data_IF_543054339876
#
_entry.id   IF_543054339876
#
_cell.length_a   1.000
_cell.length_b   1.000
_cell.length_c   1.000
_cell.angle_alpha   90.00
_cell.angle_beta   90.00
_cell.angle_gamma   90.00
#
_symmetry.space_group_name_H-M   'P 1'
#
loop_
_entity.id
_entity.type
_entity.pdbx_description
1 polymer ?
#
# COMPACT_ATOMS: atom_id res chain seq x y z
N UNK A 1 21.61 -0.06 -17.45
CA UNK A 1 20.78 -0.57 -16.08
C UNK A 1 21.52 0.30 -15.58
N UNK A 2 20.11 1.23 -15.20
CA UNK A 2 20.44 2.02 -14.63
C UNK A 2 18.87 2.13 -13.33
N UNK A 3 18.76 2.20 -11.82
CA UNK A 3 18.49 1.88 -10.60
C UNK A 3 17.03 2.44 -11.00
N UNK A 4 15.93 1.43 -10.75
CA UNK A 4 14.30 2.29 -9.77
C UNK A 4 14.66 2.16 -8.50
N UNK A 5 15.05 3.35 -8.56
CA UNK A 5 14.90 4.25 -7.37
C UNK A 5 13.73 5.40 -7.49
N UNK A 6 12.34 4.92 -6.97
CA UNK A 6 11.39 5.60 -6.60
C UNK A 6 10.05 5.48 -6.85
N UNK A 7 9.95 4.42 -7.41
CA UNK A 7 8.30 4.05 -6.89
C UNK A 7 8.25 3.53 -5.76
N UNK A 8 8.75 3.38 -4.59
CA UNK A 8 9.00 2.59 -3.42
C UNK A 8 8.35 3.57 -2.15
N UNK A 9 7.20 3.71 -2.69
CA UNK A 9 5.78 4.02 -1.06
C UNK A 9 4.34 3.26 -1.59
N UNK A 10 4.57 2.14 -0.60
CA UNK A 10 4.47 1.80 0.56
C UNK A 10 4.97 0.56 1.04
N UNK A 11 6.37 0.17 1.17
CA UNK A 11 6.42 -1.07 2.23
C UNK A 11 7.09 -0.45 3.45
N UNK A 12 6.26 0.22 3.62
CA UNK A 12 6.45 0.95 5.35
C UNK A 12 4.93 0.39 6.22
N UNK A 13 5.32 -1.28 6.86
CA UNK A 13 4.93 -2.09 7.77
C UNK A 13 5.48 -3.26 8.31
N UNK A 14 6.84 -3.56 8.50
CA UNK A 14 8.01 -4.07 8.28
C UNK A 14 8.32 -3.73 9.71
N UNK A 15 8.45 -2.68 10.52
CA UNK A 15 9.26 -2.58 11.50
C UNK A 15 8.62 -2.28 13.04
N UNK A 16 6.99 -2.71 13.05
CA UNK A 16 6.65 -2.66 14.52
C UNK A 16 6.51 -3.84 15.25
N UNK A 17 7.83 -4.67 15.54
CA UNK A 17 8.62 -5.53 16.01
C UNK A 17 9.98 -5.16 16.74
N UNK A 18 9.46 -4.68 17.65
CA UNK A 18 10.39 -4.53 18.76
C UNK A 18 9.69 -3.17 19.76
N UNK A 19 9.24 -3.08 20.59
CA UNK A 19 9.00 -2.53 21.76
C UNK A 19 9.41 -1.28 22.56
N UNK A 20 9.02 -0.40 22.77
CA UNK A 20 9.40 0.67 23.30
C UNK A 20 9.16 2.30 22.94
N UNK A 21 7.91 2.52 23.93
CA UNK A 21 7.42 3.79 23.59
C UNK A 21 6.95 4.75 22.64
N UNK A 22 6.18 5.15 22.62
CA UNK A 22 5.01 5.87 21.93
C UNK A 22 5.61 7.39 22.30
N UNK A 23 6.46 7.87 21.67
CA UNK A 23 6.55 9.24 21.30
C UNK A 23 5.99 9.38 20.39
N UNK A 24 4.53 10.53 20.11
CA UNK A 24 3.62 10.69 19.14
C UNK A 24 4.40 11.83 18.72
N UNK A 25 5.57 11.79 18.00
CA UNK A 25 6.49 12.49 17.11
C UNK A 25 5.47 12.96 15.66
N UNK A 26 4.24 13.41 15.59
CA UNK A 26 3.52 14.16 14.72
C UNK A 26 4.51 14.95 13.37
N UNK A 27 5.93 14.54 13.10
CA UNK A 27 6.40 15.44 11.85
C UNK A 27 4.89 15.23 10.56
N UNK A 28 4.56 16.28 10.53
CA UNK A 28 3.94 16.44 9.24
C UNK A 28 4.62 16.01 8.21
N UNK A 29 4.03 14.77 7.72
CA UNK A 29 4.27 14.16 6.25
C UNK A 29 4.93 14.58 5.16
N UNK A 30 5.86 15.24 4.78
CA UNK A 30 5.84 15.98 3.86
C UNK A 30 5.16 15.39 2.41
N UNK A 31 4.10 16.67 2.15
CA UNK A 31 3.34 16.35 0.97
C UNK A 31 3.69 15.69 -0.02
N UNK A 32 3.88 14.98 -0.05
CA UNK A 32 4.36 13.79 -1.36
C UNK A 32 3.86 14.36 -3.09
N UNK A 33 4.81 14.93 -3.48
CA UNK A 33 4.00 15.51 -4.68
C UNK A 33 3.63 14.80 -5.46
N UNK A 34 2.45 15.04 -6.28
CA UNK A 34 1.37 14.01 -6.83
C UNK A 34 2.28 13.83 -7.89
N UNK A 35 2.47 12.63 -8.16
CA UNK A 35 2.69 12.21 -9.63
C UNK A 35 2.79 12.48 -10.91
N UNK A 36 1.17 12.84 -10.74
CA UNK A 36 0.36 13.01 -11.43
C UNK A 36 0.23 14.20 -12.15
N UNK A 37 0.75 16.01 -11.35
CA UNK A 37 0.74 17.22 -11.69
C UNK A 37 0.98 17.36 -13.01
N UNK A 38 1.90 16.94 -13.23
CA UNK A 38 2.96 17.81 -14.33
C UNK A 38 2.54 16.78 -15.88
N UNK A 39 1.32 15.71 -15.62
CA UNK A 39 1.06 15.11 -16.82
C UNK A 39 0.21 15.87 -17.87
N UNK A 40 -0.53 16.82 -17.67
CA UNK A 40 -1.84 17.58 -18.48
C UNK A 40 -2.92 16.62 -18.83
N UNK A 41 -3.23 16.02 -17.42
CA UNK A 41 -4.19 15.08 -17.90
C UNK A 41 -5.52 15.83 -18.09
N UNK A 42 -6.62 15.15 -18.88
CA UNK A 42 -7.95 15.52 -19.03
C UNK A 42 -8.69 15.60 -17.89
N UNK A 43 -10.06 16.13 -17.87
CA UNK A 43 -11.09 15.62 -16.73
C UNK A 43 -11.04 14.38 -16.60
N UNK A 44 -11.57 13.85 -17.80
CA UNK A 44 -11.68 12.10 -17.51
C UNK A 44 -10.69 11.40 -16.88
N UNK A 45 -9.40 11.66 -17.92
CA UNK A 45 -7.88 11.03 -16.80
C UNK A 45 -7.98 11.16 -15.06
N UNK A 46 -7.81 12.56 -15.08
CA UNK A 46 -8.13 13.22 -13.49
C UNK A 46 -9.46 12.18 -12.48
N UNK A 47 -10.73 11.97 -13.52
CA UNK A 47 -11.51 11.39 -12.45
C UNK A 47 -11.47 10.27 -12.72
N UNK A 48 -10.91 9.55 -13.64
CA UNK A 48 -10.82 7.62 -13.54
C UNK A 48 -9.31 7.86 -12.82
N UNK A 49 -8.41 8.30 -12.66
CA UNK A 49 -7.41 8.22 -11.53
C UNK A 49 -7.93 8.28 -10.10
N UNK A 50 -8.42 9.26 -9.58
CA UNK A 50 -9.18 9.69 -8.62
C UNK A 50 -10.01 8.54 -7.80
N UNK A 51 -10.89 7.84 -8.50
CA UNK A 51 -11.30 6.93 -8.60
C UNK A 51 -10.72 5.55 -7.90
N UNK A 52 -9.57 5.47 -9.02
CA UNK A 52 -8.98 4.36 -8.80
C UNK A 52 -7.74 4.39 -7.66
N UNK A 53 -7.44 6.21 -6.83
CA UNK A 53 -6.77 5.98 -6.22
C UNK A 53 -7.68 6.52 -4.64
N UNK A 54 -8.90 6.81 -4.75
CA UNK A 54 -9.87 6.33 -3.61
C UNK A 54 -10.00 4.61 -3.36
N UNK A 55 -10.18 3.76 -4.28
CA UNK A 55 -10.40 2.64 -4.31
C UNK A 55 -9.03 2.01 -3.74
N UNK A 56 -7.98 1.90 -4.09
CA UNK A 56 -6.98 1.53 -3.57
C UNK A 56 -6.59 1.73 -2.31
N UNK A 57 -6.76 3.08 -1.54
CA UNK A 57 -6.81 3.59 -0.60
C UNK A 57 -8.13 3.00 0.71
N UNK A 58 -8.98 2.83 -0.12
CA UNK A 58 -9.97 2.08 0.68
C UNK A 58 -9.21 0.65 1.14
N UNK A 59 -8.94 0.30 -0.21
CA UNK A 59 -8.97 -1.51 0.46
C UNK A 59 -7.60 -1.52 1.19
N UNK A 60 -6.45 -0.72 1.15
CA UNK A 60 -5.30 -0.62 2.19
C UNK A 60 -5.97 -0.26 3.58
N UNK A 61 -6.80 0.55 3.69
CA UNK A 61 -7.25 1.09 5.19
C UNK A 61 -8.06 -0.32 5.73
N UNK A 62 -8.90 -0.93 4.72
CA UNK A 62 -9.41 -1.95 5.32
C UNK A 62 -8.33 -3.09 5.32
N UNK A 63 -7.57 -3.54 4.82
CA UNK A 63 -7.05 -4.13 4.97
C UNK A 63 -5.20 -3.81 6.45
N UNK A 64 -5.51 -2.65 6.63
CA UNK A 64 -4.23 -2.30 7.24
C UNK A 64 -5.20 -2.67 8.94
N UNK A 65 -6.39 -2.46 8.78
CA UNK A 65 -6.99 -2.50 10.41
C UNK A 65 -6.89 -4.05 10.57
N UNK A 66 -7.10 -4.84 9.59
CA UNK A 66 -7.36 -6.48 9.63
C UNK A 66 -6.06 -7.26 10.16
N UNK A 67 -5.11 -6.23 8.90
CA UNK A 67 -3.79 -7.30 9.56
C UNK A 67 -3.47 -6.87 10.81
N UNK A 68 -3.76 -5.60 11.53
CA UNK A 68 -3.02 -5.14 13.02
C UNK A 68 -3.98 -6.25 13.71
N UNK A 69 -5.10 -6.64 13.68
CA UNK A 69 -5.85 -7.33 14.70
C UNK A 69 -6.03 -8.65 14.40
N UNK A 70 -5.16 -9.47 13.14
CA UNK A 70 -4.79 -10.77 12.75
C UNK A 70 -3.38 -10.70 13.74
N UNK A 71 -2.74 -9.89 13.40
CA UNK A 71 -1.24 -9.49 14.48
C UNK A 71 -1.27 -9.64 15.81
N UNK A 72 -2.23 -9.04 16.41
CA UNK A 72 -2.66 -9.07 17.84
C UNK A 72 -2.90 -10.40 18.28
N UNK A 73 -3.94 -11.46 17.11
CA UNK A 73 -4.50 -12.84 17.31
C UNK A 73 -3.08 -13.56 17.08
N UNK A 74 -2.36 -13.40 16.52
CA UNK A 74 -1.33 -14.32 16.18
C UNK A 74 -0.22 -14.10 17.54
N UNK A 75 0.07 -13.35 18.19
CA UNK A 75 0.85 -12.70 19.21
C UNK A 75 0.12 -13.36 20.46
N UNK A 76 -1.43 -13.31 20.42
CA UNK A 76 -2.01 -14.22 21.45
C UNK A 76 -1.98 -15.38 21.47
N UNK A 77 -2.04 -16.20 20.06
CA UNK A 77 -1.90 -17.35 19.98
C UNK A 77 -0.48 -18.04 20.48
N UNK A 78 0.66 -17.36 20.02
CA UNK A 78 1.75 -17.70 20.15
C UNK A 78 2.05 -17.85 21.45
N UNK A 79 1.94 -17.33 22.55
CA UNK A 79 1.95 -17.45 23.96
C UNK A 79 0.55 -17.71 24.60
N UNK A 80 -0.02 -18.58 24.03
CA UNK A 80 -1.13 -19.36 24.64
C UNK A 80 -0.23 -20.69 24.57
N UNK A 81 0.21 -21.74 25.49
CA UNK A 81 0.68 -23.31 25.23
C UNK A 81 -0.45 -23.95 25.17
N UNK A 82 -1.80 -23.95 24.83
CA UNK A 82 -3.31 -24.85 25.13
C UNK A 82 -3.93 -23.83 23.32
N UNK A 83 -3.12 -23.01 22.67
CA UNK A 83 -3.31 -22.98 21.69
C UNK A 83 -2.94 -23.92 20.16
N UNK A 84 -3.60 -24.52 19.49
CA UNK A 84 -3.19 -25.45 18.68
C UNK A 84 -2.73 -25.02 17.47
N UNK A 85 -2.07 -25.76 17.05
CA UNK A 85 -1.13 -25.40 15.48
C UNK A 85 -1.59 -24.42 14.36
N UNK A 86 -2.57 -25.69 14.55
CA UNK A 86 -4.08 -25.51 13.39
C UNK A 86 -4.78 -24.02 13.55
N UNK A 87 -4.51 -23.82 14.89
CA UNK A 87 -5.13 -21.78 15.15
C UNK A 87 -4.47 -21.01 14.43
N UNK A 88 -3.10 -21.31 15.12
CA UNK A 88 -2.11 -20.64 14.64
C UNK A 88 -1.40 -20.37 13.25
N UNK A 89 -1.83 -21.64 12.32
CA UNK A 89 -1.95 -21.45 10.48
C UNK A 89 -2.79 -20.96 9.77
N UNK A 90 -4.27 -20.91 10.88
CA UNK A 90 -5.58 -20.17 10.11
C UNK A 90 -4.97 -18.57 10.40
N UNK A 91 -4.79 -17.99 11.33
CA UNK A 91 -4.21 -16.88 11.49
C UNK A 91 -2.95 -16.67 10.42
N UNK A 92 -2.37 -17.17 9.88
CA UNK A 92 -1.50 -16.64 9.34
C UNK A 92 -2.21 -16.79 7.58
N UNK A 93 -2.89 -18.13 7.56
CA UNK A 93 -3.06 -18.08 6.28
C UNK A 93 -4.27 -16.68 6.05
N UNK A 94 -4.72 -16.47 7.32
CA UNK A 94 -5.57 -14.99 7.29
C UNK A 94 -4.91 -13.84 6.64
N UNK A 95 -3.66 -13.56 7.51
CA UNK A 95 -2.81 -12.54 7.20
C UNK A 95 -2.01 -12.60 5.46
N UNK A 96 -2.08 -13.75 4.74
CA UNK A 96 -1.58 -14.01 3.92
C UNK A 96 -2.89 -13.58 2.59
N UNK A 97 -4.01 -13.82 3.05
CA UNK A 97 -5.02 -13.27 2.52
C UNK A 97 -5.16 -11.66 2.33
N UNK A 98 -4.85 -11.16 3.40
CA UNK A 98 -5.01 -9.77 3.71
C UNK A 98 -3.75 -9.00 2.94
N UNK A 99 -2.41 -9.56 3.11
CA UNK A 99 -1.83 -9.21 1.81
C UNK A 99 -1.62 -9.31 0.58
N UNK A 100 -2.83 -10.11 0.52
CA UNK A 100 -3.02 -10.82 -1.41
C UNK A 100 -3.65 -9.82 -1.86
N UNK A 101 -5.01 -8.93 -0.67
CA UNK A 101 -6.07 -8.22 -0.95
C UNK A 101 -5.32 -6.84 -1.33
N UNK A 102 -4.34 -6.29 -0.67
CA UNK A 102 -3.42 -5.23 -0.91
C UNK A 102 -2.96 -5.18 -2.10
N UNK A 103 -2.15 -6.15 -2.54
CA UNK A 103 -1.34 -6.17 -3.76
C UNK A 103 -2.09 -6.14 -4.92
N UNK A 104 -3.57 -6.70 -4.88
CA UNK A 104 -3.98 -7.23 -6.18
C UNK A 104 -4.50 -5.58 -6.39
N UNK A 105 -5.28 -4.86 -5.36
CA UNK A 105 -5.53 -3.64 -5.27
C UNK A 105 -4.66 -2.46 -5.60
N UNK A 106 -3.16 -3.03 -5.51
CA UNK A 106 -2.16 -2.30 -5.86
C UNK A 106 -2.23 -2.59 -7.29
N UNK A 107 -1.95 -3.68 -7.24
CA UNK A 107 -2.50 -4.10 -9.27
C UNK A 107 -3.30 -3.44 -10.41
N UNK A 108 -4.49 -3.40 -9.52
CA UNK A 108 -5.43 -3.17 -10.09
C UNK A 108 -5.37 -1.67 -10.66
N UNK A 109 -4.76 -0.51 -9.61
CA UNK A 109 -4.45 0.55 -9.72
C UNK A 109 -3.20 0.80 -11.04
N UNK A 110 -2.58 0.42 -10.53
CA UNK A 110 -1.39 0.44 -12.27
C UNK A 110 -2.18 0.43 -13.37
N UNK A 111 -2.85 -0.80 -13.47
CA UNK A 111 -3.61 -1.54 -14.79
C UNK A 111 -4.12 -0.18 -15.31
N UNK A 112 -5.25 0.62 -14.04
CA UNK A 112 -6.03 2.16 -14.32
C UNK A 112 -4.74 2.69 -15.03
N UNK A 113 -3.52 3.53 -14.45
CA UNK A 113 -2.81 4.06 -14.72
C UNK A 113 -2.19 4.12 -16.50
N UNK A 114 -2.24 2.97 -16.51
CA UNK A 114 -1.98 2.29 -18.06
C UNK A 114 -3.01 2.48 -18.98
N UNK A 115 -3.92 2.73 -18.16
CA UNK A 115 -5.74 2.54 -19.34
C UNK A 115 -5.57 3.92 -19.77
N UNK A 116 -6.01 4.64 -18.84
CA UNK A 116 -5.90 6.17 -18.81
C UNK A 116 -5.44 6.71 -19.23
N UNK A 117 -3.86 6.85 -19.32
CA UNK A 117 -2.62 7.56 -19.70
C UNK A 117 -1.87 7.02 -20.92
N UNK A 118 -1.99 8.44 -21.88
CA UNK A 118 -1.08 8.01 -23.52
C UNK A 118 0.35 7.14 -23.28
N UNK A 119 0.67 6.83 -23.94
CA UNK A 119 2.21 6.56 -23.85
C UNK A 119 3.21 7.39 -23.72
N UNK A 120 2.84 8.50 -24.37
CA UNK A 120 4.19 9.78 -23.64
C UNK A 120 3.84 9.96 -22.53
N UNK A 121 2.52 10.31 -21.89
CA UNK A 121 1.81 10.33 -20.17
C UNK A 121 3.09 9.26 -19.52
N UNK A 122 2.84 7.65 -19.55
CA UNK A 122 3.42 6.85 -19.34
C UNK A 122 5.16 7.13 -19.29
N UNK A 123 5.71 7.60 -20.73
CA UNK A 123 6.96 7.63 -20.77
C UNK A 123 7.39 8.90 -19.63
N UNK A 124 6.84 10.03 -19.19
CA UNK A 124 7.12 11.36 -18.17
C UNK A 124 7.22 10.59 -17.36
N UNK A 125 5.87 10.03 -16.79
CA UNK A 125 5.57 9.30 -15.64
C UNK A 125 7.16 8.59 -14.82
N UNK A 126 7.19 7.32 -16.02
CA UNK A 126 8.80 6.77 -15.76
C UNK A 126 9.56 7.38 -15.67
N UNK A 127 9.94 8.51 -15.95
CA UNK A 127 11.50 9.12 -16.09
C UNK A 127 11.17 9.97 -14.76
N UNK A 128 10.13 10.12 -13.66
CA UNK A 128 10.23 11.14 -12.72
C UNK A 128 9.41 12.14 -12.41
N UNK A 129 8.89 12.92 -13.65
CA UNK A 129 8.65 14.37 -13.97
C UNK A 129 9.76 15.33 -13.91
N UNK A 130 10.66 15.18 -14.93
CA UNK A 130 11.97 15.67 -15.18
C UNK A 130 11.57 17.48 -15.31
N UNK A 131 10.89 17.97 -14.32
CA UNK A 131 11.54 19.48 -14.53
C UNK A 131 11.60 19.76 -12.89
#
# INVERSE_FOLDING_TARGET
MSTWKRLGIGLLTTTMLIGGGMASAQKEQPKESDPFQNLGLSADQHTKLEAAKKDRMAALGASEQKMLDLRKKLVSLIFDKKASDKDIDQVVNQLGAADKEVLLSQIKFHKTIRQALTQEQLTTLSKGGSK
#
